data_IF_050108560095
#
_entry.id   IF_050108560095
#
_cell.length_a   1.000
_cell.length_b   1.000
_cell.length_c   1.000
_cell.angle_alpha   90.00
_cell.angle_beta   90.00
_cell.angle_gamma   90.00
#
_symmetry.space_group_name_H-M   'P 1'
#
loop_
_entity.id
_entity.type
_entity.pdbx_description
1 polymer ?
#
# COMPACT_ATOMS: atom_id res chain seq x y z
N UNK A 1 -24.81 11.67 1.70
CA UNK A 1 -23.80 11.59 3.25
C UNK A 1 -24.01 9.59 4.03
N UNK A 2 -25.01 9.56 3.06
CA UNK A 2 -25.65 7.78 3.89
C UNK A 2 -24.01 7.31 4.38
N UNK A 3 -23.42 7.13 3.51
CA UNK A 3 -22.26 6.06 3.75
C UNK A 3 -21.31 6.24 4.86
N UNK A 4 -21.25 7.78 4.92
CA UNK A 4 -20.26 8.00 6.24
C UNK A 4 -20.83 8.11 7.28
N UNK A 5 -22.29 7.87 7.93
CA UNK A 5 -22.64 7.70 9.37
C UNK A 5 -23.24 5.92 9.24
N UNK A 6 -23.75 5.68 8.54
CA UNK A 6 -24.46 4.12 8.52
C UNK A 6 -23.24 2.80 8.57
N UNK A 7 -22.07 3.16 7.75
CA UNK A 7 -21.70 2.36 7.61
C UNK A 7 -20.02 2.07 8.38
N UNK A 8 -19.34 1.16 8.24
CA UNK A 8 -18.39 1.04 9.74
C UNK A 8 -16.91 0.99 8.36
N UNK A 9 -17.26 1.69 7.47
CA UNK A 9 -16.07 2.03 6.83
C UNK A 9 -16.17 3.11 5.54
N UNK A 10 -16.08 4.06 5.50
CA UNK A 10 -16.42 5.42 4.67
C UNK A 10 -15.36 5.72 3.79
N UNK A 11 -15.42 6.56 2.90
CA UNK A 11 -14.41 6.94 1.67
C UNK A 11 -13.30 8.13 1.93
N UNK A 12 -13.38 8.32 3.49
CA UNK A 12 -12.03 8.92 3.88
C UNK A 12 -11.10 7.63 4.39
N UNK A 13 -11.61 6.60 5.14
CA UNK A 13 -11.00 5.23 5.00
C UNK A 13 -10.03 4.93 3.49
N UNK A 14 -10.92 4.87 2.76
CA UNK A 14 -9.78 4.64 1.16
C UNK A 14 -9.08 5.33 0.70
N UNK A 15 -9.39 7.30 1.56
CA UNK A 15 -8.78 8.46 1.17
C UNK A 15 -7.24 8.09 1.95
N UNK A 16 -7.05 7.93 3.38
CA UNK A 16 -6.19 7.78 4.29
C UNK A 16 -5.51 6.55 3.66
N UNK A 17 -6.01 5.14 2.96
CA UNK A 17 -5.39 3.76 2.40
C UNK A 17 -4.70 4.28 1.38
N UNK A 18 -5.61 5.21 0.75
CA UNK A 18 -4.56 5.69 -0.68
C UNK A 18 -3.14 6.67 -0.46
N UNK A 19 -3.21 7.13 0.80
CA UNK A 19 -2.00 7.94 0.93
C UNK A 19 -1.14 6.86 2.06
N UNK A 20 -1.36 6.19 2.59
CA UNK A 20 -0.29 5.37 2.98
C UNK A 20 0.23 4.16 2.01
N UNK A 21 -0.56 4.04 0.96
CA UNK A 21 0.24 3.19 0.12
C UNK A 21 1.14 3.64 -1.10
N UNK A 22 0.86 4.96 -1.43
CA UNK A 22 1.64 5.61 -2.25
C UNK A 22 3.26 5.55 -1.92
N UNK A 23 3.81 5.32 -3.22
CA UNK A 23 5.30 4.85 -3.21
C UNK A 23 5.25 3.53 -3.21
N UNK A 24 4.44 2.80 -2.53
CA UNK A 24 4.70 1.12 -1.81
C UNK A 24 4.22 0.18 -3.39
N UNK A 25 2.52 0.81 -3.56
CA UNK A 25 1.88 0.03 -4.02
C UNK A 25 1.30 0.45 -4.78
N UNK A 26 1.79 0.68 -6.45
CA UNK A 26 1.31 0.54 -7.78
C UNK A 26 0.00 0.36 -8.01
N UNK A 27 -0.46 1.36 -9.00
CA UNK A 27 -1.57 1.00 -9.87
C UNK A 27 -1.25 -0.05 -10.95
N UNK A 28 -2.17 -1.06 -11.08
CA UNK A 28 -2.41 -2.37 -11.70
C UNK A 28 -2.56 -1.68 -13.30
N UNK A 29 -2.21 -1.79 -14.71
CA UNK A 29 -2.88 -1.83 -15.82
C UNK A 29 -4.69 -2.24 -15.75
N UNK A 30 -5.29 -1.47 -16.39
CA UNK A 30 -6.73 -1.66 -17.00
C UNK A 30 -6.95 -1.44 -18.49
N UNK A 31 -6.15 -2.75 -19.29
CA UNK A 31 -6.68 -2.49 -21.01
C UNK A 31 -7.85 -3.03 -21.13
N UNK A 32 -8.05 -2.05 -22.54
CA UNK A 32 -9.75 -2.65 -22.89
C UNK A 32 -9.52 -4.34 -23.27
N UNK A 33 -10.77 -5.11 -23.12
CA UNK A 33 -10.33 -6.35 -23.91
C UNK A 33 -10.94 -6.51 -25.15
N UNK A 34 -10.22 -6.79 -26.18
CA UNK A 34 -10.95 -6.72 -27.36
C UNK A 34 -12.10 -8.35 -27.33
N UNK A 35 -11.58 -9.68 -27.17
CA UNK A 35 -12.66 -10.44 -26.97
C UNK A 35 -13.69 -10.14 -26.35
N UNK A 36 -13.56 -9.46 -24.74
CA UNK A 36 -15.06 -9.70 -24.42
C UNK A 36 -15.95 -8.71 -24.07
N UNK A 37 -15.04 -7.16 -25.31
CA UNK A 37 -15.77 -6.19 -25.46
C UNK A 37 -16.94 -6.67 -26.91
N UNK A 38 -16.43 -7.33 -28.09
CA UNK A 38 -16.80 -8.03 -28.80
C UNK A 38 -17.98 -9.13 -28.23
N UNK A 39 -17.50 -9.98 -27.52
CA UNK A 39 -18.69 -10.97 -26.84
C UNK A 39 -19.70 -10.20 -25.89
N UNK A 40 -19.84 -9.26 -25.01
CA UNK A 40 -20.63 -8.91 -24.33
C UNK A 40 -21.14 -7.64 -24.77
N UNK A 41 -20.84 -7.11 -26.17
CA UNK A 41 -21.52 -6.24 -26.94
C UNK A 41 -21.29 -4.79 -26.34
N UNK A 42 -20.07 -4.22 -25.52
CA UNK A 42 -20.02 -3.28 -24.68
C UNK A 42 -18.86 -3.29 -24.40
N UNK A 43 -18.19 -1.97 -24.19
CA UNK A 43 -16.60 -1.85 -23.51
C UNK A 43 -16.15 -2.23 -22.38
N UNK A 44 -15.49 -3.35 -22.21
CA UNK A 44 -15.46 -4.49 -21.33
C UNK A 44 -13.39 -3.93 -21.18
N UNK A 45 -13.18 -4.07 -19.67
CA UNK A 45 -11.82 -3.41 -19.29
C UNK A 45 -11.30 -4.56 -18.29
N UNK A 46 -10.27 -4.46 -18.07
CA UNK A 46 -9.72 -5.96 -17.29
C UNK A 46 -8.94 -5.30 -16.12
N UNK A 47 -9.18 -5.41 -15.01
CA UNK A 47 -8.25 -4.82 -14.04
C UNK A 47 -7.14 -6.17 -13.44
N UNK A 48 -5.74 -5.75 -13.74
CA UNK A 48 -4.79 -6.80 -13.55
C UNK A 48 -4.74 -7.04 -12.27
N UNK A 49 -4.95 -6.83 -11.08
CA UNK A 49 -4.83 -7.10 -10.09
C UNK A 49 -3.96 -8.27 -10.12
N UNK A 50 -3.75 -9.32 -10.59
CA UNK A 50 -2.87 -10.54 -10.44
C UNK A 50 -1.67 -9.77 -11.11
N UNK A 51 -1.21 -9.06 -11.57
CA UNK A 51 0.12 -8.41 -11.37
C UNK A 51 0.54 -7.15 -10.59
N UNK A 52 -0.53 -7.18 -9.65
CA UNK A 52 -0.04 -6.79 -8.38
C UNK A 52 1.20 -7.41 -7.79
N UNK A 53 1.82 -6.58 -6.87
CA UNK A 53 2.80 -7.35 -5.37
C UNK A 53 1.96 -8.69 -5.89
N UNK A 54 2.65 -9.15 -5.04
CA UNK A 54 1.92 -10.75 -4.53
C UNK A 54 1.45 -11.46 -5.45
N UNK A 55 1.15 -11.05 -6.62
CA UNK A 55 0.03 -11.49 -7.62
C UNK A 55 -1.61 -11.56 -7.33
N UNK A 56 -2.18 -10.35 -5.88
CA UNK A 56 -2.98 -10.64 -6.04
C UNK A 56 -3.69 -8.95 -5.39
N UNK A 57 -4.45 -8.72 -5.31
CA UNK A 57 -4.97 -7.72 -4.79
C UNK A 57 -4.42 -7.42 -3.35
N UNK A 58 -4.74 -8.43 -2.52
CA UNK A 58 -4.59 -9.35 -1.05
C UNK A 58 -3.52 -7.77 -0.25
N UNK A 59 -2.22 -7.55 -0.82
CA UNK A 59 -1.20 -7.06 -0.56
C UNK A 59 -2.07 -5.76 -0.58
N UNK A 60 -2.66 -5.24 -0.61
CA UNK A 60 -3.22 -3.49 -0.40
C UNK A 60 -3.70 -3.56 0.94
N UNK A 61 -4.85 -4.55 1.25
CA UNK A 61 -5.38 -4.15 2.38
C UNK A 61 -4.20 -4.66 3.39
N UNK A 62 -3.52 -5.74 3.61
CA UNK A 62 -2.51 -5.91 4.07
C UNK A 62 -1.18 -5.12 4.60
N UNK A 63 -1.09 -4.51 3.50
CA UNK A 63 0.18 -3.13 3.47
C UNK A 63 -0.89 -2.08 4.29
N UNK A 64 -2.08 -1.66 4.01
CA UNK A 64 -2.57 -0.80 4.61
C UNK A 64 -3.09 -0.67 6.23
N UNK A 65 -3.30 -2.09 6.24
CA UNK A 65 -2.87 -2.75 7.59
C UNK A 65 -2.14 -2.42 8.98
N UNK A 66 -0.97 -3.33 8.32
CA UNK A 66 -0.08 -3.09 8.75
C UNK A 66 1.08 -1.94 8.93
N UNK A 67 0.76 -0.98 8.12
CA UNK A 67 1.47 0.88 8.42
C UNK A 67 0.33 1.23 9.17
N UNK A 68 -0.81 0.82 9.66
CA UNK A 68 -1.83 1.69 10.32
C UNK A 68 -1.27 1.25 11.89
N UNK A 69 -0.24 0.06 11.87
CA UNK A 69 -0.19 -0.65 13.80
C UNK A 69 0.96 0.26 14.13
N UNK A 70 1.39 0.39 15.35
CA UNK A 70 2.25 0.25 16.23
C UNK A 70 2.93 -0.39 16.05
N UNK A 71 4.63 -0.80 16.34
CA UNK A 71 5.67 -1.92 16.22
C UNK A 71 5.48 -2.66 16.52
N UNK A 72 4.94 -2.62 18.21
CA UNK A 72 4.38 -3.93 18.96
C UNK A 72 3.35 -4.56 18.09
N UNK A 73 2.42 -4.01 17.47
CA UNK A 73 1.01 -4.61 16.98
C UNK A 73 1.13 -4.90 15.79
N UNK A 74 2.10 -4.51 14.84
CA UNK A 74 2.51 -4.94 13.84
C UNK A 74 3.33 -6.34 13.95
N UNK A 75 3.96 -6.81 14.90
CA UNK A 75 4.52 -8.11 15.63
C UNK A 75 3.73 -8.77 15.40
N UNK A 76 2.73 -8.64 16.43
CA UNK A 76 1.23 -9.96 16.60
C UNK A 76 0.26 -10.09 15.51
N UNK A 77 -0.04 -8.68 14.35
CA UNK A 77 -1.02 -9.10 12.90
C UNK A 77 0.15 -9.52 12.02
N UNK A 78 1.14 -9.22 11.92
CA UNK A 78 2.15 -10.39 11.42
C UNK A 78 1.98 -12.14 11.63
N UNK A 79 1.80 -12.45 12.89
CA UNK A 79 1.55 -13.98 13.16
C UNK A 79 0.02 -14.08 12.57
N UNK A 80 -0.92 -13.35 12.53
CA UNK A 80 -2.29 -13.31 11.17
C UNK A 80 -2.34 -13.23 10.34
N UNK A 81 -1.82 -13.16 9.24
CA UNK A 81 -1.63 -12.45 7.69
C UNK A 81 -1.38 -14.31 7.58
N UNK A 82 -2.32 -14.48 5.76
CA UNK A 82 -1.90 -15.70 5.37
C UNK A 82 -0.88 -15.57 4.69
N UNK A 83 0.05 -16.55 4.85
CA UNK A 83 1.53 -16.81 4.38
C UNK A 83 1.81 -16.43 2.90
N UNK A 84 0.49 -16.32 2.04
CA UNK A 84 0.86 -15.75 0.87
C UNK A 84 0.88 -14.59 0.32
N UNK A 85 0.65 -13.53 1.55
CA UNK A 85 0.37 -12.50 1.34
C UNK A 85 2.03 -12.02 2.33
N UNK A 86 2.10 -12.41 3.24
CA UNK A 86 3.58 -12.50 4.05
C UNK A 86 4.64 -12.40 3.39
N UNK A 87 5.20 -13.45 2.74
CA UNK A 87 6.76 -13.70 2.03
C UNK A 87 6.90 -12.33 1.45
N UNK A 88 6.05 -11.29 0.78
CA UNK A 88 6.41 -10.46 -0.24
C UNK A 88 6.36 -9.03 0.44
N UNK A 89 5.09 -8.96 1.21
CA UNK A 89 5.04 -7.56 1.96
C UNK A 89 5.85 -7.27 3.04
N UNK A 90 6.76 -8.12 3.62
CA UNK A 90 6.91 -7.33 4.78
C UNK A 90 8.80 -6.70 4.14
N UNK A 91 9.06 -7.79 2.84
CA UNK A 91 10.41 -6.78 2.74
C UNK A 91 9.84 -5.24 2.49
N UNK A 92 8.72 -5.52 1.44
CA UNK A 92 8.67 -3.90 1.43
C UNK A 92 7.94 -2.83 2.71
N UNK A 93 7.51 -3.50 3.95
CA UNK A 93 7.59 -3.13 4.49
C UNK A 93 8.88 -2.28 5.44
N UNK A 94 9.86 -3.36 5.59
CA UNK A 94 11.16 -3.21 6.43
C UNK A 94 11.65 -2.32 5.25
N UNK A 95 11.82 -2.06 4.01
CA UNK A 95 12.45 -1.08 3.26
C UNK A 95 12.14 0.29 3.06
N UNK A 96 10.79 0.13 3.84
CA UNK A 96 9.75 1.27 3.87
C UNK A 96 10.85 2.33 5.31
N UNK A 97 10.36 1.65 6.00
CA UNK A 97 10.61 1.84 7.67
C UNK A 97 12.91 2.48 7.38
N UNK A 98 13.30 1.94 6.73
CA UNK A 98 14.87 2.19 6.48
C UNK A 98 15.30 3.47 5.68
N UNK A 99 14.18 3.67 5.03
CA UNK A 99 14.26 5.44 4.75
C UNK A 99 13.90 6.81 5.28
N UNK A 100 13.09 6.31 6.15
CA UNK A 100 12.92 7.33 7.20
C UNK A 100 13.72 7.83 8.41
N UNK A 101 14.25 7.05 8.55
CA UNK A 101 16.00 7.03 9.27
C UNK A 101 17.65 8.29 8.57
N UNK A 102 17.19 7.42 7.31
CA UNK A 102 18.16 7.86 6.42
C UNK A 102 18.34 9.57 6.01
N UNK A 103 17.50 10.25 5.99
CA UNK A 103 17.16 11.56 5.87
C UNK A 103 16.88 12.28 6.93
N UNK A 104 16.64 12.00 7.72
CA UNK A 104 16.59 13.01 9.17
C UNK A 104 18.08 13.33 9.74
N UNK A 105 19.23 11.75 9.88
CA UNK A 105 20.37 11.78 10.09
C UNK A 105 21.50 12.55 9.18
N UNK A 106 21.33 12.43 8.03
CA UNK A 106 21.67 13.48 7.29
C UNK A 106 21.39 15.03 7.41
N UNK A 107 20.08 15.44 7.81
CA UNK A 107 19.61 16.94 7.35
C UNK A 107 19.96 17.34 9.27
N UNK A 108 20.19 16.42 10.03
CA UNK A 108 21.30 16.56 11.53
C UNK A 108 22.26 17.10 11.09
N UNK A 109 23.29 16.05 10.52
CA UNK A 109 24.90 16.38 10.23
C UNK A 109 24.68 17.10 9.53
N UNK A 110 24.44 17.90 8.32
CA UNK A 110 24.52 18.83 8.05
C UNK A 110 24.40 20.22 8.32
N UNK A 111 23.28 20.54 9.10
CA UNK A 111 22.98 21.49 10.70
C UNK A 111 24.08 21.74 11.50
N UNK A 112 25.14 20.22 11.92
CA UNK A 112 25.55 20.46 13.05
C UNK A 112 27.48 20.94 11.82
N UNK A 113 27.54 20.84 11.29
CA UNK A 113 28.63 20.96 10.08
C UNK A 113 29.08 22.35 10.11
N UNK A 114 27.62 23.29 9.72
CA UNK A 114 27.72 24.51 9.39
C UNK A 114 28.36 25.50 10.82
N UNK A 115 28.60 25.20 12.35
CA UNK A 115 29.30 26.30 13.54
C UNK A 115 30.19 26.09 13.56
N UNK A 116 31.03 25.61 12.36
CA UNK A 116 32.30 24.93 12.75
C UNK A 116 33.67 25.67 11.90
N UNK A 117 32.75 26.91 10.74
CA UNK A 117 33.92 27.57 10.09
C UNK A 117 33.52 28.62 10.44
#
# INVERSE_FOLDING_TARGET
>A
MHITYDLPVAIDDILEAKKRLAGKIYKTGMPRSNYFSERCKGEIFLKFENMQRTGSFKIRGAFNKLSSLSEAESVRAWWHVPPATMRKGFALLRHAGNRRQSGDAKRSAEIQGRRHL
#
